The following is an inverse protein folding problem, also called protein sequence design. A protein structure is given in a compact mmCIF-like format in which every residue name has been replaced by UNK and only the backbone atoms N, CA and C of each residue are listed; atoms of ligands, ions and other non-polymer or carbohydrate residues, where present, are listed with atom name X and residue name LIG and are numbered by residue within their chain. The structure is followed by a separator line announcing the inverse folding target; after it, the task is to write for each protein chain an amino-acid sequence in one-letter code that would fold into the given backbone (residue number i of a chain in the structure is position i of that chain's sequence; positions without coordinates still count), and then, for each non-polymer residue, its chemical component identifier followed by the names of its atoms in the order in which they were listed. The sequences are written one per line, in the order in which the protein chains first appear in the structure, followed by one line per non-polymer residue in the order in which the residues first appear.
data_IF_901788412417
#
_entry.id   IF_901788412417
#
_cell.length_a   1.000
_cell.length_b   1.000
_cell.length_c   1.000
_cell.angle_alpha   90.00
_cell.angle_beta   90.00
_cell.angle_gamma   90.00
#
_symmetry.space_group_name_H-M   'P 1'
#
loop_
_entity.id
_entity.type
_entity.pdbx_description
1 polymer ?
#
# COMPACT_ATOMS: atom_id res chain seq x y z
N UNK A 1 21.41 20.47 15.72
CA UNK A 1 20.57 19.32 15.34
C UNK A 1 19.39 19.24 15.62
N UNK A 2 18.62 18.62 14.50
CA UNK A 2 17.57 18.78 14.23
C UNK A 2 16.90 17.14 14.47
N UNK A 3 15.25 17.25 15.51
CA UNK A 3 14.41 15.86 15.73
C UNK A 3 14.05 15.60 14.40
N UNK A 4 13.96 14.01 14.09
CA UNK A 4 13.15 14.05 13.04
C UNK A 4 12.42 12.36 13.33
N UNK A 5 11.66 12.26 12.66
CA UNK A 5 10.40 11.01 12.77
C UNK A 5 10.61 10.24 11.91
N UNK A 6 10.75 8.56 12.13
CA UNK A 6 11.42 7.65 11.58
C UNK A 6 9.89 6.56 11.75
N UNK A 7 8.70 6.44 10.58
CA UNK A 7 7.56 5.58 10.87
C UNK A 7 8.63 4.53 9.87
N UNK A 8 8.86 3.45 10.75
CA UNK A 8 9.02 1.99 10.63
C UNK A 8 8.19 1.35 10.17
N UNK A 9 8.16 1.36 8.68
CA UNK A 9 6.39 0.34 8.21
C UNK A 9 7.00 -1.13 8.09
N UNK A 10 6.03 -2.11 8.25
CA UNK A 10 6.34 -3.65 7.92
C UNK A 10 5.22 -4.16 7.52
N UNK A 11 5.64 -5.55 6.77
CA UNK A 11 4.28 -6.49 6.71
C UNK A 11 4.05 -7.36 8.09
N UNK A 12 3.32 -7.64 8.85
CA UNK A 12 3.34 -9.54 9.70
C UNK A 12 3.26 -10.38 9.23
N UNK A 13 2.70 -10.84 10.29
CA UNK A 13 3.23 -12.96 10.09
C UNK A 13 1.27 -13.20 10.00
N UNK A 14 0.58 -12.40 9.86
CA UNK A 14 -1.04 -13.22 9.85
C UNK A 14 -1.18 -13.88 8.50
N UNK A 15 -1.80 -14.73 8.58
CA UNK A 15 -2.49 -15.77 7.44
C UNK A 15 -3.83 -15.50 7.28
N UNK A 16 -3.92 -15.85 5.62
CA UNK A 16 -3.84 -15.95 4.70
C UNK A 16 -3.30 -14.38 4.00
N UNK A 17 -3.33 -13.30 4.85
CA UNK A 17 -3.19 -11.66 4.35
C UNK A 17 -2.78 -10.97 5.18
N UNK A 18 -1.13 -10.43 5.05
CA UNK A 18 -0.35 -9.95 6.36
C UNK A 18 -1.36 -8.36 6.54
N UNK A 19 -1.15 -7.84 7.33
CA UNK A 19 -1.66 -6.30 7.63
C UNK A 19 -0.31 -5.82 7.98
N UNK A 20 -0.30 -4.18 7.62
CA UNK A 20 0.51 -3.29 7.77
C UNK A 20 0.51 -3.10 9.43
N UNK A 21 1.70 -2.87 9.53
CA UNK A 21 2.63 -2.00 11.04
C UNK A 21 3.35 -1.13 10.95
N UNK A 22 2.99 -0.66 12.10
CA UNK A 22 3.99 0.94 12.18
C UNK A 22 4.50 1.38 13.18
N UNK A 23 5.45 2.02 13.42
CA UNK A 23 5.31 2.38 14.96
C UNK A 23 6.66 3.51 14.48
N UNK A 24 6.69 5.21 15.20
CA UNK A 24 7.54 5.94 15.29
C UNK A 24 8.63 5.93 15.94
N UNK A 25 9.74 5.98 15.38
CA UNK A 25 11.14 6.70 16.27
C UNK A 25 11.40 7.86 16.01
N UNK A 26 11.83 8.75 17.37
CA UNK A 26 12.25 9.85 16.88
C UNK A 26 13.87 10.03 17.30
N UNK A 27 14.59 10.36 16.35
CA UNK A 27 16.18 10.22 16.50
C UNK A 27 16.50 12.00 16.26
N UNK A 28 17.83 12.39 16.75
CA UNK A 28 18.33 13.74 16.57
C UNK A 28 19.60 13.76 15.23
N UNK A 29 19.50 14.55 14.19
CA UNK A 29 20.52 14.37 13.14
C UNK A 29 21.26 15.91 13.05
N UNK A 30 22.38 15.68 12.80
CA UNK A 30 22.44 17.00 12.13
C UNK A 30 22.31 16.80 10.34
N UNK A 31 22.02 18.01 9.96
CA UNK A 31 21.29 17.68 8.41
C UNK A 31 21.10 16.54 7.80
N UNK A 32 20.06 15.42 8.50
CA UNK A 32 19.68 14.66 6.84
C UNK A 32 19.37 14.83 6.12
N UNK A 33 19.69 13.59 5.38
CA UNK A 33 19.75 13.58 4.31
C UNK A 33 17.97 12.59 3.51
N UNK A 34 17.90 11.99 4.25
CA UNK A 34 17.00 11.13 4.03
C UNK A 34 17.43 10.00 3.01
N UNK A 35 18.31 9.26 3.74
CA UNK A 35 18.86 7.97 3.26
C UNK A 35 18.78 6.85 3.92
N UNK A 36 18.86 5.85 3.28
CA UNK A 36 18.70 4.33 4.37
C UNK A 36 20.24 4.12 5.11
N UNK A 37 21.33 4.89 4.32
CA UNK A 37 22.97 4.74 5.31
C UNK A 37 22.78 5.79 6.51
N UNK A 38 21.59 6.57 7.02
CA UNK A 38 21.90 7.48 7.90
C UNK A 38 20.81 6.74 8.84
N UNK A 39 20.19 6.07 8.76
CA UNK A 39 18.90 5.29 9.57
C UNK A 39 19.47 3.79 10.19
N UNK A 40 19.28 3.28 11.35
CA UNK A 40 19.74 1.89 11.79
C UNK A 40 18.24 1.02 11.36
N UNK A 41 18.80 -0.19 12.06
CA UNK A 41 17.54 -1.19 12.35
C UNK A 41 16.97 -1.05 13.49
N UNK A 42 16.12 -1.16 13.66
CA UNK A 42 14.79 -1.01 14.74
C UNK A 42 14.35 -2.73 15.39
N UNK A 43 14.31 -2.98 16.46
CA UNK A 43 13.88 -4.22 17.46
C UNK A 43 12.25 -3.80 17.68
N UNK A 44 11.20 -5.27 17.33
CA UNK A 44 9.73 -5.29 17.53
C UNK A 44 9.43 -6.39 18.06
N UNK A 45 8.58 -6.45 18.88
CA UNK A 45 7.72 -7.74 19.81
C UNK A 45 6.88 -8.43 18.83
N UNK A 46 7.66 -9.49 18.09
CA UNK A 46 7.34 -10.37 17.03
C UNK A 46 6.29 -11.29 17.18
N UNK A 47 6.05 -11.11 18.70
CA UNK A 47 4.45 -12.45 18.95
C UNK A 47 3.11 -11.74 19.34
N UNK A 48 2.95 -10.35 19.31
CA UNK A 48 2.52 -9.54 19.07
C UNK A 48 1.93 -9.18 16.99
N UNK A 49 2.49 -9.74 16.90
CA UNK A 49 2.21 -9.91 15.32
C UNK A 49 2.54 -10.80 14.27
N UNK A 50 2.02 -12.06 14.88
CA UNK A 50 2.38 -13.60 14.63
C UNK A 50 3.62 -14.17 13.98
N UNK A 51 4.68 -13.23 14.54
CA UNK A 51 6.66 -13.63 13.69
C UNK A 51 7.11 -13.97 14.87
N UNK A 52 6.88 -14.13 15.79
CA UNK A 52 7.91 -14.65 17.13
C UNK A 52 6.82 -15.84 18.40
N UNK A 53 7.37 -16.10 18.94
CA UNK A 53 6.84 -17.24 20.40
C UNK A 53 7.29 -15.84 21.21
N UNK A 54 6.42 -16.06 22.41
CA UNK A 54 6.53 -15.25 23.77
C UNK A 54 7.57 -15.04 24.36
N UNK A 55 8.40 -16.84 24.38
CA UNK A 55 9.46 -16.94 25.44
C UNK A 55 10.80 -16.24 24.51
N UNK A 56 10.81 -15.74 22.99
CA UNK A 56 11.83 -15.03 22.03
C UNK A 56 11.49 -14.35 21.18
N UNK A 57 10.54 -13.31 21.53
CA UNK A 57 9.93 -12.91 21.08
C UNK A 57 10.57 -11.47 20.35
N UNK A 58 11.69 -11.29 20.16
CA UNK A 58 12.34 -10.24 19.39
C UNK A 58 12.52 -10.36 18.03
N UNK A 59 12.14 -9.56 17.14
CA UNK A 59 12.11 -9.55 15.31
C UNK A 59 13.06 -8.67 15.45
N UNK A 60 13.62 -8.32 14.08
CA UNK A 60 14.04 -7.18 13.56
C UNK A 60 13.48 -6.47 12.33
N UNK A 61 13.19 -5.24 12.24
CA UNK A 61 13.41 -4.39 11.32
C UNK A 61 14.78 -3.44 10.53
N UNK A 62 14.54 -4.59 9.00
CA UNK A 62 15.45 -3.68 8.61
C UNK A 62 15.14 -3.12 7.42
N UNK A 63 15.76 -1.35 7.28
CA UNK A 63 14.72 -0.86 6.14
C UNK A 63 15.42 -1.13 4.96
N UNK A 64 15.00 -0.92 4.08
CA UNK A 64 14.99 -0.83 2.68
C UNK A 64 14.22 0.36 1.53
N UNK A 65 13.89 0.86 1.83
CA UNK A 65 13.34 1.66 1.07
C UNK A 65 13.06 3.15 2.06
N UNK A 66 13.26 4.07 1.50
CA UNK A 66 12.98 5.95 2.92
C UNK A 66 12.13 6.65 1.67
N UNK A 67 11.11 7.30 2.36
CA UNK A 67 10.40 8.76 1.17
C UNK A 67 10.02 9.53 2.08
N UNK A 68 10.07 10.73 2.08
CA UNK A 68 8.99 11.53 2.73
C UNK A 68 8.01 11.95 3.20
N UNK A 69 7.64 11.40 3.97
CA UNK A 69 6.18 11.71 5.02
C UNK A 69 5.54 13.01 4.80
N UNK A 70 4.53 12.93 3.58
CA UNK A 70 4.09 14.36 3.15
C UNK A 70 3.18 14.98 3.93
N UNK A 71 2.80 14.23 5.32
CA UNK A 71 2.07 14.94 6.49
C UNK A 71 2.67 15.40 7.63
N UNK A 72 3.83 14.97 8.13
CA UNK A 72 4.98 15.42 9.23
C UNK A 72 5.75 15.76 9.08
N UNK A 73 5.66 17.03 9.61
CA UNK A 73 7.13 17.84 9.51
C UNK A 73 8.40 17.25 9.81
N UNK A 74 9.67 17.34 9.34
CA UNK A 74 10.58 16.01 9.68
C UNK A 74 10.21 14.82 10.20
N UNK A 75 9.24 14.33 8.83
CA UNK A 75 9.06 13.04 8.94
C UNK A 75 9.33 11.97 7.75
N UNK A 76 9.37 10.77 7.31
CA UNK A 76 10.15 9.76 6.88
C UNK A 76 8.94 8.74 6.81
N UNK A 77 8.96 7.62 5.81
CA UNK A 77 8.22 6.78 5.80
C UNK A 77 9.62 5.54 5.88
N UNK A 78 9.46 4.68 6.66
CA UNK A 78 11.02 3.80 6.33
C UNK A 78 10.09 2.43 5.90
N UNK A 79 9.95 1.61 4.61
CA UNK A 79 9.56 0.59 4.68
C UNK A 79 10.80 -0.33 5.36
N UNK A 80 10.14 -1.52 5.51
CA UNK A 80 11.12 -2.86 6.40
C UNK A 80 11.00 -3.84 5.83
N UNK A 81 12.24 -4.77 5.82
CA UNK A 81 11.83 -6.11 5.98
C UNK A 81 12.14 -6.56 7.17
N UNK A 82 11.41 -7.87 7.68
CA UNK A 82 11.42 -8.55 8.99
C UNK A 82 12.68 -9.52 8.82
N UNK A 83 13.48 -9.70 10.14
CA UNK A 83 14.19 -10.38 10.39
C UNK A 83 14.24 -11.71 11.69
N UNK A 84 14.84 -12.73 11.95
CA UNK A 84 14.85 -13.04 13.02
C UNK A 84 15.73 -12.17 14.10
N UNK A 85 15.67 -12.83 15.08
CA UNK A 85 17.00 -12.27 15.89
C UNK A 85 18.37 -12.68 15.90
N UNK A 86 18.51 -13.51 14.81
CA UNK A 86 19.84 -14.38 14.51
C UNK A 86 20.41 -13.70 13.35
N UNK A 87 19.20 -12.94 12.87
CA UNK A 87 19.73 -11.96 11.54
C UNK A 87 19.26 -12.63 10.50
N UNK A 88 18.77 -13.67 10.40
CA UNK A 88 18.12 -14.53 8.97
C UNK A 88 16.57 -13.74 8.77
N UNK A 89 16.32 -14.05 7.31
CA UNK A 89 15.24 -13.09 6.98
C UNK A 89 13.72 -14.14 7.80
N UNK A 90 13.06 -12.99 8.30
CA UNK A 90 11.63 -14.24 8.87
C UNK A 90 11.28 -14.93 7.67
N UNK A 91 10.10 -15.77 8.16
CA UNK A 91 9.30 -16.81 6.86
C UNK A 91 8.52 -15.91 6.51
N UNK A 92 7.49 -15.18 7.24
CA UNK A 92 6.96 -14.10 6.63
C UNK A 92 7.78 -12.69 5.69
N UNK A 93 8.69 -12.65 4.91
CA UNK A 93 9.25 -11.29 4.71
C UNK A 93 9.47 -12.15 3.24
N UNK A 94 8.16 -11.70 2.49
CA UNK A 94 8.07 -12.31 0.98
C UNK A 94 9.23 -11.85 0.08
N UNK A 95 9.46 -10.14 0.56
CA UNK A 95 10.65 -9.36 -0.24
C UNK A 95 11.80 -9.92 -0.07
N UNK A 96 11.80 -10.70 0.61
CA UNK A 96 13.46 -11.61 0.90
C UNK A 96 13.33 -12.36 -0.39
N UNK A 97 12.14 -13.13 -1.09
CA UNK A 97 12.22 -13.81 -1.92
C UNK A 97 12.53 -13.64 -2.75
N UNK A 98 12.75 -12.10 -3.51
CA UNK A 98 12.60 -11.71 -4.76
C UNK A 98 14.46 -11.91 -5.02
N UNK A 99 15.08 -12.46 -5.60
CA UNK A 99 16.09 -13.29 -6.49
C UNK A 99 16.99 -12.24 -7.83
N UNK A 100 15.93 -12.05 -8.28
CA UNK A 100 16.25 -10.74 -9.99
C UNK A 100 15.15 -9.85 -9.76
N UNK A 101 16.20 -8.88 -9.67
CA UNK A 101 15.57 -7.14 -9.23
C UNK A 101 16.43 -6.30 -10.27
N UNK A 102 16.49 -6.53 -11.46
CA UNK A 102 17.03 -5.46 -12.37
C UNK A 102 15.84 -4.69 -13.44
N UNK A 103 16.12 -3.46 -13.49
CA UNK A 103 15.25 -2.19 -14.01
C UNK A 103 14.85 -2.99 -15.44
N UNK A 104 15.19 -3.87 -15.89
CA UNK A 104 14.84 -4.10 -17.20
C UNK A 104 12.97 -4.86 -17.52
N UNK A 105 12.43 -4.99 -15.67
CA UNK A 105 11.56 -5.47 -15.92
C UNK A 105 10.86 -4.59 -15.16
N UNK A 106 9.53 -3.78 -15.74
CA UNK A 106 8.90 -2.64 -15.32
C UNK A 106 7.57 -3.36 -14.86
N UNK A 107 6.55 -2.74 -14.38
CA UNK A 107 5.74 -3.10 -13.93
C UNK A 107 4.55 -2.04 -13.26
N UNK A 108 3.78 -2.43 -13.58
CA UNK A 108 2.30 -1.67 -13.68
C UNK A 108 1.28 -2.00 -12.53
N UNK A 109 1.04 -1.51 -11.39
CA UNK A 109 0.05 -1.54 -10.89
C UNK A 109 -1.33 -0.99 -10.91
N UNK A 110 -2.47 -1.92 -10.93
CA UNK A 110 -3.83 -1.10 -11.11
C UNK A 110 -5.03 -1.52 -9.55
N UNK A 111 -4.40 -0.77 -8.84
CA UNK A 111 -4.79 -0.96 -7.37
C UNK A 111 -6.19 -0.41 -6.98
N UNK A 112 -7.39 -1.38 -7.23
CA UNK A 112 -9.11 -1.46 -6.79
C UNK A 112 -8.91 -1.60 -5.53
N UNK A 113 -9.73 -0.61 -4.77
CA UNK A 113 -10.61 -0.80 -3.17
C UNK A 113 -11.31 0.05 -3.29
N UNK A 114 -12.31 -0.54 -1.98
CA UNK A 114 -13.60 0.31 -1.12
C UNK A 114 -13.14 1.07 -0.45
N UNK A 115 -13.85 1.97 -0.35
CA UNK A 115 -13.97 2.94 0.73
C UNK A 115 -14.84 2.56 1.60
N UNK A 116 -15.25 2.24 2.45
CA UNK A 116 -15.73 1.71 3.69
C UNK A 116 -16.26 2.29 4.65
N UNK A 117 -17.72 3.23 4.73
CA UNK A 117 -17.70 3.66 6.34
C UNK A 117 -17.65 2.86 7.32
N UNK A 118 -17.47 3.53 8.71
CA UNK A 118 -16.92 2.45 9.67
C UNK A 118 -18.52 2.51 10.50
N UNK A 119 -19.15 3.47 10.37
CA UNK A 119 -20.73 3.40 11.25
C UNK A 119 -21.72 2.44 10.37
N UNK A 120 -21.62 1.95 9.15
CA UNK A 120 -22.42 1.52 8.38
C UNK A 120 -21.61 0.40 7.93
N UNK A 121 -20.72 -0.09 7.43
CA UNK A 121 -20.01 -0.98 7.25
C UNK A 121 -19.79 -1.92 5.52
N UNK A 122 -20.89 -0.35 5.45
CA UNK A 122 -20.96 -0.31 3.75
C UNK A 122 -19.93 0.60 2.85
N UNK A 123 -20.08 -0.03 1.33
CA UNK A 123 -19.43 1.04 0.85
C UNK A 123 -19.68 2.60 0.85
N UNK A 124 -18.95 3.45 0.98
CA UNK A 124 -19.52 4.80 0.78
C UNK A 124 -20.37 5.23 -0.44
N UNK A 125 -21.48 5.96 -0.19
CA UNK A 125 -22.47 6.43 -1.08
C UNK A 125 -23.85 5.24 -1.27
N UNK A 126 -23.64 3.80 -0.69
CA UNK A 126 -24.20 3.26 -0.81
C UNK A 126 -25.61 3.54 0.53
N UNK A 127 -26.64 3.37 -0.07
CA UNK A 127 -28.14 3.70 0.82
C UNK A 127 -28.29 2.99 1.94
N UNK A 128 -28.70 3.43 3.09
CA UNK A 128 -28.81 2.73 3.70
C UNK A 128 -29.91 1.91 4.23
N UNK A 129 -30.42 0.38 4.30
CA UNK A 129 -31.70 -0.38 3.53
C UNK A 129 -32.20 0.38 2.49
N UNK A 130 -31.48 0.62 1.42
CA UNK A 130 -31.84 0.42 0.03
C UNK A 130 -31.25 -0.14 -0.45
N UNK A 131 -30.70 -0.05 -2.23
CA UNK A 131 -29.69 -0.98 -3.07
C UNK A 131 -29.22 0.60 -3.86
N UNK A 132 -28.00 -0.10 -4.00
CA UNK A 132 -27.72 1.23 -4.74
C UNK A 132 -27.89 0.90 -6.11
N UNK A 133 -27.25 1.97 -7.21
CA UNK A 133 -27.57 1.46 -8.83
C UNK A 133 -26.81 0.43 -8.96
N UNK A 134 -27.36 -0.22 -10.36
CA UNK A 134 -26.29 -0.78 -11.23
C UNK A 134 -25.00 -0.52 -11.39
N UNK A 135 -24.03 -1.70 -10.99
CA UNK A 135 -22.31 -1.33 -11.52
C UNK A 135 -22.88 -0.24 -13.20
N UNK A 136 -21.44 0.25 -13.31
CA UNK A 136 -20.78 0.39 -14.59
C UNK A 136 -21.75 2.21 -14.33
N UNK A 137 -22.71 2.47 -13.77
CA UNK A 137 -23.08 3.60 -13.69
C UNK A 137 -21.97 4.97 -12.90
N UNK A 138 -21.27 4.10 -11.81
CA UNK A 138 -20.01 4.96 -11.24
C UNK A 138 -18.54 4.95 -11.93
N UNK A 139 -18.33 3.92 -12.51
CA UNK A 139 -17.38 4.00 -13.65
C UNK A 139 -16.87 5.40 -14.37
N UNK A 140 -15.71 6.00 -13.92
CA UNK A 140 -15.19 7.53 -14.12
C UNK A 140 -16.02 8.58 -13.63
N UNK A 141 -16.79 8.62 -13.58
CA UNK A 141 -18.20 9.31 -13.23
C UNK A 141 -18.09 10.64 -12.67
N UNK A 142 -18.92 11.51 -13.04
CA UNK A 142 -19.01 12.95 -12.38
C UNK A 142 -19.95 13.61 -11.61
N UNK A 143 -19.78 14.05 -10.90
CA UNK A 143 -20.99 14.73 -9.97
C UNK A 143 -21.61 13.92 -9.07
N UNK A 144 -22.15 14.53 -7.55
CA UNK A 144 -22.43 13.95 -6.48
C UNK A 144 -23.45 13.02 -6.30
N UNK A 145 -23.97 12.86 -7.90
CA UNK A 145 -25.18 11.71 -7.31
C UNK A 145 -24.63 10.22 -7.85
N UNK A 146 -23.18 10.16 -8.20
CA UNK A 146 -22.25 8.71 -8.36
C UNK A 146 -21.36 8.66 -8.46
N UNK A 147 -20.62 9.94 -7.29
CA UNK A 147 -19.21 10.25 -6.75
C UNK A 147 -18.93 10.19 -5.44
N UNK A 148 -18.80 9.17 -5.03
CA UNK A 148 -18.72 9.41 -3.64
C UNK A 148 -16.75 8.97 -3.12
N UNK A 149 -16.34 9.90 -2.31
CA UNK A 149 -15.18 9.83 -1.79
C UNK A 149 -13.99 10.21 -2.66
N UNK A 150 -14.32 11.42 -3.66
CA UNK A 150 -13.43 11.94 -4.26
C UNK A 150 -12.41 12.68 -3.87
N UNK A 151 -12.91 13.90 -2.40
CA UNK A 151 -11.71 14.33 -1.90
C UNK A 151 -10.68 13.60 -1.09
N UNK A 152 -11.24 12.09 -0.64
CA UNK A 152 -10.19 11.82 0.03
C UNK A 152 -9.00 10.78 -0.68
N UNK A 153 -9.73 10.70 -2.52
CA UNK A 153 -8.71 9.92 -3.27
C UNK A 153 -8.20 10.85 -3.82
N UNK A 154 -7.97 11.86 -4.21
CA UNK A 154 -7.09 13.15 -4.78
C UNK A 154 -6.98 13.55 -3.55
N UNK A 155 -6.77 13.44 -2.33
CA UNK A 155 -6.15 14.03 -1.12
C UNK A 155 -4.89 12.95 -0.77
N UNK A 156 -5.33 11.19 -0.97
CA UNK A 156 -4.63 10.72 -1.29
C UNK A 156 -3.35 10.85 -2.48
N UNK A 157 -4.19 10.85 -3.45
CA UNK A 157 -3.00 11.20 -4.78
C UNK A 157 -1.68 12.08 -4.45
N UNK A 158 -2.14 13.15 -3.78
CA UNK A 158 -1.71 13.99 -3.70
C UNK A 158 -0.37 13.96 -2.73
N UNK A 159 -0.80 13.07 -1.71
CA UNK A 159 -0.40 13.01 -0.36
C UNK A 159 1.10 11.39 -1.48
N UNK A 160 0.84 10.62 -2.38
CA UNK A 160 1.57 9.32 -2.72
C UNK A 160 2.45 10.44 -3.90
N UNK A 161 2.04 11.65 -4.43
CA UNK A 161 2.71 12.56 -5.43
C UNK A 161 3.90 13.05 -4.53
N UNK A 162 3.73 13.94 -3.31
CA UNK A 162 4.52 14.56 -2.37
C UNK A 162 5.74 13.62 -1.71
N UNK A 163 5.20 12.06 -1.17
CA UNK A 163 6.08 11.55 -0.76
C UNK A 163 7.14 11.16 -1.69
N UNK A 164 7.14 11.73 -3.41
CA UNK A 164 8.14 10.84 -4.32
C UNK A 164 7.45 9.73 -5.24
N UNK A 165 6.36 8.96 -4.61
CA UNK A 165 5.91 7.73 -5.41
C UNK A 165 5.64 7.64 -7.03
N UNK A 166 6.17 6.72 -7.88
CA UNK A 166 5.86 6.90 -9.18
C UNK A 166 4.32 6.41 -9.52
N UNK A 167 3.63 7.75 -9.11
CA UNK A 167 1.93 7.62 -8.70
C UNK A 167 1.36 7.71 -10.46
N UNK A 168 0.50 7.07 -11.35
CA UNK A 168 0.26 7.52 -12.24
C UNK A 168 -1.34 7.73 -12.59
N UNK A 169 -2.00 7.20 -11.85
CA UNK A 169 -3.39 7.77 -11.69
C UNK A 169 -4.47 7.41 -10.95
N UNK A 170 -5.48 7.73 -10.98
CA UNK A 170 -6.74 7.43 -10.26
C UNK A 170 -7.87 7.55 -11.11
N UNK A 171 -9.13 6.40 -10.74
CA UNK A 171 -10.02 6.58 -11.16
C UNK A 171 -11.52 6.11 -10.43
N UNK A 172 -12.28 6.12 -10.80
CA UNK A 172 -13.28 5.65 -9.91
C UNK A 172 -14.14 4.34 -11.30
N UNK A 173 -14.01 3.38 -10.33
CA UNK A 173 -14.79 1.98 -10.22
C UNK A 173 -16.04 1.96 -10.77
N UNK A 174 -16.64 0.69 -11.18
CA UNK A 174 -17.98 0.14 -11.60
C UNK A 174 -18.67 0.17 -10.23
N UNK A 175 -18.12 -0.08 -9.20
CA UNK A 175 -18.97 -0.37 -8.03
C UNK A 175 -18.97 1.60 -7.25
N UNK A 176 -20.14 1.77 -6.74
CA UNK A 176 -20.47 2.60 -5.28
C UNK A 176 -19.50 2.42 -4.46
N UNK A 177 -18.67 3.73 -4.68
CA UNK A 177 -17.67 3.59 -3.54
C UNK A 177 -16.16 2.56 -3.97
N UNK A 178 -15.86 2.42 -4.88
CA UNK A 178 -14.88 1.52 -5.72
C UNK A 178 -14.23 2.52 -6.49
N UNK A 179 -12.80 2.51 -6.04
CA UNK A 179 -11.49 3.40 -6.53
C UNK A 179 -10.63 2.57 -7.26
N UNK A 180 -9.86 3.32 -7.76
CA UNK A 180 -8.66 2.59 -8.08
C UNK A 180 -7.38 3.63 -8.16
N UNK A 181 -6.31 3.40 -7.49
CA UNK A 181 -4.72 4.00 -8.04
C UNK A 181 -3.80 3.38 -8.56
N UNK A 182 -3.34 3.66 -9.51
CA UNK A 182 -1.98 3.49 -10.61
C UNK A 182 -1.05 3.58 -9.98
N UNK A 183 0.21 2.67 -10.05
CA UNK A 183 1.49 2.70 -9.78
C UNK A 183 2.53 1.99 -10.99
N UNK A 184 3.46 2.71 -11.14
CA UNK A 184 4.58 2.36 -12.06
C UNK A 184 5.83 2.12 -11.81
N UNK A 185 6.79 1.06 -11.76
CA UNK A 185 8.19 1.03 -11.13
C UNK A 185 8.87 -0.14 -11.89
N UNK A 186 10.07 0.30 -12.40
CA UNK A 186 11.31 -0.38 -12.67
C UNK A 186 11.93 -1.29 -11.27
N UNK A 187 11.94 -2.77 -11.67
CA UNK A 187 12.66 -3.69 -10.93
C UNK A 187 11.37 -3.76 -9.99
N UNK A 188 11.56 -5.53 -9.15
CA UNK A 188 10.13 -5.93 -8.44
C UNK A 188 10.01 -4.97 -7.26
N UNK A 189 10.96 -5.08 -6.26
CA UNK A 189 11.21 -4.10 -4.82
C UNK A 189 10.94 -3.17 -5.06
N UNK A 190 11.68 -2.31 -5.41
CA UNK A 190 10.71 -1.08 -5.52
C UNK A 190 9.16 -0.63 -5.99
N UNK A 191 8.64 -1.47 -6.68
CA UNK A 191 7.32 -1.84 -7.18
C UNK A 191 6.64 -1.92 -6.30
N UNK A 192 6.53 -3.16 -4.96
CA UNK A 192 6.81 -3.59 -4.01
C UNK A 192 6.60 -2.88 -2.81
N UNK A 193 7.64 -2.40 -2.82
CA UNK A 193 8.24 -1.00 -1.82
C UNK A 193 6.59 0.02 -1.70
N UNK A 194 6.79 0.53 -3.07
CA UNK A 194 6.14 2.00 -3.49
C UNK A 194 4.34 1.13 -3.16
N UNK A 195 3.87 0.55 -3.83
CA UNK A 195 2.49 -0.39 -3.50
C UNK A 195 2.39 -0.09 -2.19
N UNK A 196 3.00 -0.45 -1.11
CA UNK A 196 3.03 -0.34 0.53
C UNK A 196 2.86 0.91 0.64
N UNK A 197 3.50 1.91 0.52
CA UNK A 197 3.79 3.04 0.74
C UNK A 197 2.44 3.49 0.67
N UNK A 198 1.96 3.64 -0.67
CA UNK A 198 0.59 4.36 -1.20
C UNK A 198 -0.70 3.31 -0.52
N UNK A 199 -0.41 2.42 -0.26
CA UNK A 199 -1.57 1.90 0.72
C UNK A 199 -1.36 2.47 2.24
N UNK A 200 -0.24 2.08 2.47
CA UNK A 200 0.21 3.03 3.82
C UNK A 200 -0.70 4.45 4.15
N UNK A 201 -0.32 4.81 3.32
CA UNK A 201 -0.77 6.65 2.87
C UNK A 201 -2.63 6.69 2.77
N UNK A 202 -2.71 5.80 2.11
CA UNK A 202 -4.37 5.86 2.09
C UNK A 202 -4.86 5.35 3.37
N UNK A 203 -4.48 4.38 3.81
CA UNK A 203 -4.93 3.84 5.25
C UNK A 203 -5.42 4.53 5.96
N UNK A 204 -3.36 5.44 6.31
CA UNK A 204 -3.45 6.79 7.45
C UNK A 204 -4.54 7.63 7.06
N UNK A 205 -4.73 7.86 5.57
CA UNK A 205 -5.79 9.13 5.45
C UNK A 205 -7.52 8.68 6.23
N UNK A 206 -7.47 7.44 5.95
CA UNK A 206 -9.07 7.14 6.28
C UNK A 206 -9.24 7.24 7.59
N UNK A 207 -7.86 7.51 8.85
CA UNK A 207 -8.56 7.75 10.55
C UNK A 207 -9.13 8.65 10.16
N UNK A 208 -8.63 9.80 9.67
CA UNK A 208 -9.46 11.37 8.90
C UNK A 208 -10.62 11.99 8.96
N UNK A 209 -11.51 10.84 8.16
CA UNK A 209 -12.83 10.41 7.47
C UNK A 209 -13.50 10.19 8.23
N UNK A 210 -13.41 8.73 9.24
CA UNK A 210 -13.73 7.69 9.71
C UNK A 210 -14.40 6.51 8.59
N UNK A 211 -13.25 6.47 8.06
CA UNK A 211 -13.65 5.31 6.60
C UNK A 211 -12.40 4.26 6.86
N UNK A 212 -12.30 2.97 6.19
CA UNK A 212 -11.20 2.33 6.28
C UNK A 212 -11.42 1.58 4.64
N UNK A 213 -10.45 1.00 4.62
CA UNK A 213 -10.29 0.08 2.65
C UNK A 213 -10.47 -1.04 2.94
N UNK A 214 -11.02 -1.80 1.97
CA UNK A 214 -11.09 -2.61 1.71
C UNK A 214 -10.61 -3.47 0.25
N UNK A 215 -9.27 -3.90 0.44
CA UNK A 215 -9.06 -4.66 -0.57
C UNK A 215 -9.51 -6.17 -0.96
N UNK A 216 -10.38 -6.79 -0.26
CA UNK A 216 -10.95 -7.95 -0.76
C UNK A 216 -11.05 -8.40 -1.83
N UNK A 217 -11.03 -9.13 -2.95
CA UNK A 217 -11.33 -9.19 -3.87
C UNK A 217 -12.70 -9.07 -4.77
N UNK A 218 -13.58 -9.70 -3.28
CA UNK A 218 -15.61 -9.91 -3.40
C UNK A 218 -15.43 -9.27 -1.88
N UNK A 219 -15.99 -8.53 -1.62
CA UNK A 219 -16.04 -7.56 -0.35
C UNK A 219 -17.85 -7.45 -0.28
N UNK A 220 -18.67 -7.48 -0.91
CA UNK A 220 -19.73 -7.75 -0.68
C UNK A 220 -20.60 -8.74 -0.57
N UNK A 221 -19.53 -9.93 -0.57
CA UNK A 221 -19.80 -11.56 -0.64
C UNK A 221 -20.16 -11.86 -2.21
N UNK A 222 -19.12 -13.13 -2.07
CA UNK A 222 -19.14 -14.10 -3.57
C UNK A 222 -20.79 -14.41 -4.15
N UNK A 223 -21.99 -14.21 -3.61
CA UNK A 223 -22.93 -14.42 -4.18
C UNK A 223 -23.63 -13.01 -4.31
N UNK A 224 -22.84 -11.75 -4.46
CA UNK A 224 -23.70 -10.91 -5.15
C UNK A 224 -23.00 -11.13 -6.35
N UNK A 225 -23.60 -10.41 -7.46
CA UNK A 225 -23.51 -10.31 -8.58
C UNK A 225 -23.20 -8.99 -8.76
N UNK A 226 -21.07 -9.01 -8.46
CA UNK A 226 -20.93 -7.74 -8.76
C UNK A 226 -19.31 -7.92 -8.85
N UNK A 227 -18.86 -7.44 -9.86
CA UNK A 227 -17.56 -7.22 -10.34
C UNK A 227 -16.62 -7.20 -8.76
N UNK A 228 -15.42 -7.82 -9.23
CA UNK A 228 -14.34 -8.03 -8.33
C UNK A 228 -13.79 -6.72 -8.04
N UNK A 229 -12.68 -6.50 -7.09
CA UNK A 229 -12.05 -5.61 -6.95
C UNK A 229 -11.01 -5.95 -6.56
N UNK A 230 -10.07 -6.02 -7.66
CA UNK A 230 -8.47 -6.37 -8.08
C UNK A 230 -7.04 -5.93 -7.48
N UNK A 231 -5.76 -6.39 -8.56
CA UNK A 231 -5.06 -5.12 -8.31
C UNK A 231 -4.30 -6.37 -9.93
N UNK A 232 -4.32 -5.49 -10.70
CA UNK A 232 -3.60 -5.99 -11.83
C UNK A 232 -2.52 -5.67 -11.94
N UNK A 233 -1.71 -6.87 -11.98
CA UNK A 233 0.05 -6.64 -11.77
C UNK A 233 0.43 -6.61 -13.44
N UNK A 234 0.43 -5.54 -14.02
CA UNK A 234 1.02 -5.43 -15.53
C UNK A 234 2.65 -5.41 -15.14
N UNK A 235 3.37 -6.61 -16.35
CA UNK A 235 4.86 -6.72 -16.51
C UNK A 235 5.47 -6.54 -17.95
N UNK A 236 6.68 -6.36 -18.17
CA UNK A 236 7.32 -6.12 -19.37
C UNK A 236 8.83 -6.37 -19.32
N UNK A 237 9.66 -6.62 -20.10
CA UNK A 237 10.94 -7.05 -20.07
C UNK A 237 11.15 -6.41 -21.19
N UNK A 238 12.31 -6.33 -21.85
CA UNK A 238 12.80 -5.41 -22.87
C UNK A 238 12.50 -6.01 -24.25
N UNK A 239 12.50 -7.68 -24.09
CA UNK A 239 12.02 -8.70 -25.27
C UNK A 239 10.80 -7.95 -25.38
N UNK A 240 9.33 -8.17 -24.42
CA UNK A 240 8.00 -7.93 -24.44
C UNK A 240 8.02 -7.04 -25.29
N UNK A 241 8.64 -5.64 -25.02
CA UNK A 241 8.34 -4.46 -25.50
C UNK A 241 8.80 -3.92 -26.66
N UNK A 242 10.04 -4.88 -27.27
CA UNK A 242 10.35 -4.92 -28.48
C UNK A 242 10.19 -6.07 -29.76
N UNK A 243 10.07 -6.81 -29.38
CA UNK A 243 9.64 -8.26 -30.29
C UNK A 243 7.64 -8.19 -30.84
N UNK A 244 7.17 -8.03 -29.23
CA UNK A 244 5.80 -8.15 -29.41
C UNK A 244 4.93 -9.27 -29.90
N UNK A 245 5.68 -10.37 -30.00
CA UNK A 245 5.12 -11.59 -30.95
C UNK A 245 4.84 -12.79 -29.64
N UNK A 246 3.61 -13.42 -30.60
CA UNK A 246 3.54 -14.70 -29.42
C UNK A 246 4.17 -15.69 -29.46
N UNK A 247 5.41 -15.85 -29.55
CA UNK A 247 6.55 -16.41 -29.16
C UNK A 247 7.37 -15.74 -28.09
N UNK A 248 6.99 -14.64 -27.87
CA UNK A 248 7.76 -13.72 -26.25
C UNK A 248 6.88 -13.98 -25.22
N UNK A 249 5.82 -14.47 -25.56
CA UNK A 249 4.85 -14.46 -24.25
C UNK A 249 4.70 -16.12 -23.74
#
# INVERSE_FOLDING_TARGET
MAKIKLEYIWLDGYYPTQNMRSKTKVEEHENFKGTLEEIGNWSFDGSSTKQAEGGSSDCLLVPVAIYPDPERVNGWLVMNEVYNADGTPHTSNGRATIDDDNDDFWFGFEQEYFIMDTATQLPLGFPVGGSPKPQGMYYCSVGGLNTHGRDLVEEHADLCIKAGLNFEGINQEVACGQWEFQLFAKGAKLAGDELWIARYLLDRLTEKYGYFIEYHPKPLGKDMDWNGSGMHANFSNSVLRTCGSKETY
#
